data_IF_409738902228
#
_entry.id   IF_409738902228
#
_cell.length_a   1.000
_cell.length_b   1.000
_cell.length_c   1.000
_cell.angle_alpha   90.00
_cell.angle_beta   90.00
_cell.angle_gamma   90.00
#
_symmetry.space_group_name_H-M   'P 1'
#
loop_
_entity.id
_entity.type
_entity.pdbx_description
1 polymer ?
#
# COMPACT_ATOMS: atom_id res chain seq x y z
N UNK A 1 4.13 69.98 18.71
CA UNK A 1 3.68 68.53 18.25
C UNK A 1 4.50 67.88 16.92
N UNK A 2 5.00 66.87 17.27
CA UNK A 2 5.88 66.15 16.26
C UNK A 2 4.46 66.27 14.69
N UNK A 3 4.86 66.59 13.74
CA UNK A 3 3.93 66.88 12.79
C UNK A 3 4.66 65.78 11.38
N UNK A 4 5.40 65.48 11.24
CA UNK A 4 6.13 64.65 10.24
C UNK A 4 6.98 63.26 10.65
N UNK A 5 7.02 62.25 10.07
CA UNK A 5 7.04 60.88 10.12
C UNK A 5 8.70 60.94 9.43
N UNK A 6 9.96 60.36 9.72
CA UNK A 6 10.70 60.65 9.25
C UNK A 6 11.13 59.13 8.57
N UNK A 7 11.19 59.28 7.23
CA UNK A 7 11.40 57.63 6.44
C UNK A 7 12.77 57.60 5.68
N UNK A 8 13.04 56.75 6.39
CA UNK A 8 14.93 56.48 5.88
C UNK A 8 14.72 56.20 4.32
N UNK A 9 13.64 56.05 3.62
CA UNK A 9 13.35 55.92 2.33
C UNK A 9 13.12 57.21 1.79
N UNK A 10 12.54 57.91 2.33
CA UNK A 10 11.65 58.86 1.25
C UNK A 10 11.69 60.56 1.85
N UNK A 11 12.61 60.75 3.13
CA UNK A 11 12.96 61.80 3.41
C UNK A 11 11.36 61.87 4.65
N UNK A 12 11.56 63.40 5.36
CA UNK A 12 10.35 63.44 6.60
C UNK A 12 9.02 63.61 5.47
N UNK A 13 8.26 62.89 5.98
CA UNK A 13 6.53 62.89 5.16
C UNK A 13 5.74 63.58 6.29
N UNK A 14 4.79 64.63 6.36
CA UNK A 14 3.92 65.08 6.99
C UNK A 14 2.56 64.24 7.40
N UNK A 15 2.66 64.12 8.54
CA UNK A 15 2.17 62.60 9.30
C UNK A 15 0.41 62.80 8.97
N UNK A 16 0.09 64.16 8.46
CA UNK A 16 -1.84 64.43 8.41
C UNK A 16 -1.84 63.82 7.04
N UNK A 17 -0.91 63.83 6.28
CA UNK A 17 -1.14 63.68 4.20
C UNK A 17 -1.10 62.18 4.44
N UNK A 18 -0.75 60.96 4.96
CA UNK A 18 -0.27 59.63 4.71
C UNK A 18 -1.42 59.26 5.19
N UNK A 19 -1.92 58.16 4.14
CA UNK A 19 -3.00 57.29 3.79
C UNK A 19 -2.71 56.07 5.10
N UNK A 20 -4.10 55.71 5.46
CA UNK A 20 -4.28 54.74 6.79
C UNK A 20 -3.19 53.82 6.27
N UNK A 21 -3.17 53.14 5.25
CA UNK A 21 -2.47 51.75 5.00
C UNK A 21 -1.00 52.35 5.30
N UNK A 22 -0.26 53.34 4.59
CA UNK A 22 0.54 54.22 4.64
C UNK A 22 0.85 54.33 6.35
N UNK A 23 0.40 54.62 6.60
CA UNK A 23 0.33 55.58 8.20
C UNK A 23 0.61 53.84 9.43
N UNK A 24 0.22 53.37 8.89
CA UNK A 24 -0.19 51.66 9.69
C UNK A 24 1.21 51.19 9.79
N UNK A 25 1.91 51.03 8.32
CA UNK A 25 2.85 50.40 7.55
C UNK A 25 4.50 50.89 8.62
N UNK A 26 3.75 52.44 8.44
CA UNK A 26 5.07 53.27 9.03
C UNK A 26 5.22 53.35 10.75
N UNK A 27 3.99 53.22 11.26
CA UNK A 27 4.06 53.07 13.00
C UNK A 27 4.84 51.91 12.66
N UNK A 28 4.14 50.52 12.10
CA UNK A 28 4.73 48.81 12.95
C UNK A 28 6.17 48.95 12.68
N UNK A 29 6.61 49.36 11.32
CA UNK A 29 8.02 49.85 11.03
C UNK A 29 8.70 50.62 12.32
N UNK A 30 8.28 51.81 12.69
CA UNK A 30 8.98 52.47 13.91
C UNK A 30 9.15 52.17 15.05
N UNK A 31 7.76 51.14 15.55
CA UNK A 31 7.71 50.36 16.88
C UNK A 31 9.00 49.93 17.06
N UNK A 32 9.06 49.09 16.03
CA UNK A 32 9.90 47.84 16.03
C UNK A 32 11.50 48.33 15.68
N UNK A 33 11.73 49.16 14.96
CA UNK A 33 12.90 49.65 14.67
C UNK A 33 13.32 50.18 15.86
N UNK A 34 12.77 51.65 16.05
CA UNK A 34 13.69 53.06 16.60
C UNK A 34 12.15 53.35 18.08
N UNK A 35 11.92 51.99 19.08
CA UNK A 35 11.01 52.66 19.59
C UNK A 35 11.40 53.61 21.32
N UNK A 36 12.24 54.12 20.85
CA UNK A 36 13.29 55.58 21.48
C UNK A 36 12.63 56.73 20.96
N UNK A 37 11.82 56.43 19.72
CA UNK A 37 10.95 57.53 19.11
C UNK A 37 9.27 58.04 19.78
N UNK A 38 9.42 58.11 20.86
CA UNK A 38 7.71 57.90 21.78
C UNK A 38 7.16 59.14 21.24
N UNK A 39 7.42 60.45 21.46
CA UNK A 39 6.58 61.25 20.65
C UNK A 39 5.89 61.04 19.47
N UNK A 40 7.03 60.36 18.06
CA UNK A 40 6.73 60.42 16.71
C UNK A 40 6.04 59.04 16.74
N UNK A 41 5.68 58.16 17.04
CA UNK A 41 5.01 56.98 17.25
C UNK A 41 3.63 57.38 17.95
N UNK A 42 3.33 57.94 19.34
CA UNK A 42 2.30 58.65 19.51
C UNK A 42 1.68 59.88 18.33
N UNK A 43 2.26 60.30 18.00
CA UNK A 43 1.60 61.26 16.73
C UNK A 43 1.60 60.36 15.71
N UNK A 44 1.77 59.48 15.29
CA UNK A 44 1.58 58.27 13.97
C UNK A 44 0.16 57.28 14.72
N UNK A 45 -0.55 56.71 15.59
CA UNK A 45 -0.91 56.59 16.62
C UNK A 45 -2.39 56.78 16.40
N UNK A 46 -1.81 58.55 16.88
CA UNK A 46 -3.46 59.36 17.10
C UNK A 46 -3.85 59.31 15.23
N UNK A 47 -3.14 59.37 14.40
CA UNK A 47 -3.39 59.45 12.82
C UNK A 47 -4.12 58.26 12.74
N UNK A 48 -3.35 57.25 12.82
CA UNK A 48 -4.21 55.98 12.25
C UNK A 48 -5.08 55.60 12.98
N UNK A 49 -5.23 56.20 14.40
CA UNK A 49 -7.23 55.53 15.11
C UNK A 49 -7.94 56.90 14.62
N UNK A 50 -7.31 58.01 14.05
CA UNK A 50 -8.88 58.90 13.47
C UNK A 50 -8.80 58.42 12.19
N UNK A 51 -7.64 58.52 11.31
CA UNK A 51 -8.25 57.75 9.85
C UNK A 51 -8.80 56.12 10.03
N UNK A 52 -8.92 55.32 11.36
CA UNK A 52 -9.45 54.12 11.38
C UNK A 52 -10.88 54.60 11.77
N UNK A 53 -11.09 55.51 12.68
CA UNK A 53 -12.67 55.70 13.04
C UNK A 53 -13.20 56.41 11.59
N UNK A 54 -12.55 56.95 11.08
CA UNK A 54 -12.98 57.74 9.73
C UNK A 54 -13.75 56.77 9.04
N UNK A 55 -12.70 55.74 8.32
CA UNK A 55 -12.89 54.57 8.15
C UNK A 55 -13.72 53.97 8.40
N UNK A 56 -14.27 53.26 9.26
CA UNK A 56 -15.12 52.61 10.44
C UNK A 56 -16.16 53.09 9.84
N UNK A 57 -16.50 54.54 10.57
CA UNK A 57 -17.50 55.56 9.98
C UNK A 57 -17.88 55.83 8.67
N UNK A 58 -17.23 55.51 7.64
CA UNK A 58 -17.55 55.72 6.40
C UNK A 58 -18.28 54.69 5.54
N UNK A 59 -17.46 53.44 6.42
CA UNK A 59 -18.43 51.52 6.10
C UNK A 59 -19.87 51.84 6.91
N UNK A 60 -20.17 52.61 7.69
CA UNK A 60 -21.24 52.01 8.32
C UNK A 60 -22.23 53.48 7.89
N UNK A 61 -22.19 54.10 7.34
CA UNK A 61 -22.22 55.30 6.71
C UNK A 61 -23.16 54.85 5.37
N UNK A 62 -22.96 53.94 4.37
CA UNK A 62 -23.48 53.22 3.53
C UNK A 62 -23.37 54.48 1.84
N UNK A 63 -22.60 54.46 1.69
CA UNK A 63 -22.38 55.55 0.21
C UNK A 63 -21.46 54.73 -0.44
N UNK A 64 -22.26 54.34 -1.72
CA UNK A 64 -21.38 54.48 -3.15
C UNK A 64 -20.76 54.70 -3.08
N UNK A 65 -20.13 53.75 -4.41
CA UNK A 65 -18.35 54.17 -4.48
C UNK A 65 -18.44 55.11 -5.75
N UNK A 66 -18.20 56.44 -5.19
CA UNK A 66 -18.10 56.97 -6.47
C UNK A 66 -16.82 57.72 -6.73
N UNK A 67 -15.88 56.96 -7.39
CA UNK A 67 -14.64 57.23 -7.48
C UNK A 67 -14.67 58.25 -9.00
N UNK A 68 -14.49 59.58 -8.92
CA UNK A 68 -15.03 60.48 -10.50
C UNK A 68 -13.81 60.25 -11.29
N UNK A 69 -12.93 59.37 -11.37
CA UNK A 69 -12.11 58.84 -12.66
C UNK A 69 -12.48 57.34 -13.01
N UNK A 70 -13.56 57.16 -13.20
CA UNK A 70 -14.32 55.81 -13.92
C UNK A 70 -14.66 56.72 -14.97
N UNK A 71 -13.85 57.10 -15.99
CA UNK A 71 -14.14 57.43 -17.40
C UNK A 71 -13.45 56.38 -17.97
N UNK A 72 -14.64 55.91 -18.75
CA UNK A 72 -14.60 54.39 -19.53
C UNK A 72 -14.17 55.16 -20.92
N UNK A 73 -13.42 54.96 -21.40
CA UNK A 73 -12.47 55.10 -22.86
C UNK A 73 -11.35 55.06 -22.89
N UNK A 74 -10.71 54.09 -23.77
CA UNK A 74 -9.92 53.83 -24.23
C UNK A 74 -8.19 52.76 -24.93
N UNK A 75 -8.32 51.81 -24.04
CA UNK A 75 -7.28 50.79 -24.10
C UNK A 75 -7.74 49.61 -23.53
N UNK A 76 -7.68 48.74 -24.33
CA UNK A 76 -7.80 47.31 -24.17
C UNK A 76 -6.63 46.90 -24.12
N UNK A 77 -5.96 46.81 -22.72
CA UNK A 77 -5.01 45.72 -22.50
C UNK A 77 -5.52 44.69 -22.46
N UNK A 78 -4.33 43.41 -23.03
CA UNK A 78 -4.80 42.32 -22.78
C UNK A 78 -5.45 41.47 -21.73
N UNK A 79 -6.31 41.00 -20.71
CA UNK A 79 -6.49 41.04 -19.50
C UNK A 79 -5.76 40.35 -18.94
N UNK A 80 -5.19 41.28 -17.74
CA UNK A 80 -4.58 40.39 -16.93
C UNK A 80 -5.05 39.60 -15.88
N UNK A 81 -5.00 38.48 -16.25
CA UNK A 81 -5.25 37.48 -15.36
C UNK A 81 -5.84 37.80 -14.01
N UNK A 82 -7.49 37.35 -14.38
CA UNK A 82 -8.39 37.07 -13.42
C UNK A 82 -7.54 35.65 -12.97
N UNK A 83 -7.45 35.87 -11.95
CA UNK A 83 -6.81 34.84 -10.50
C UNK A 83 -6.94 33.17 -11.47
N UNK A 84 -6.09 32.69 -11.59
CA UNK A 84 -5.83 31.35 -11.84
C UNK A 84 -6.82 30.73 -11.60
N UNK A 85 -8.04 30.68 -12.01
CA UNK A 85 -8.86 29.11 -11.49
C UNK A 85 -8.25 28.36 -11.25
N UNK A 86 -7.75 27.43 -10.49
CA UNK A 86 -6.73 26.41 -10.61
C UNK A 86 -7.81 24.98 -11.95
N UNK A 87 -7.60 25.61 -13.26
CA UNK A 87 -7.86 24.55 -14.13
C UNK A 87 -7.57 23.62 -14.37
N UNK A 88 -8.80 22.29 -13.09
CA UNK A 88 -8.52 21.47 -13.09
C UNK A 88 -8.21 20.62 -14.47
N UNK A 89 -7.35 19.84 -14.82
CA UNK A 89 -6.98 19.34 -15.89
C UNK A 89 -8.00 18.56 -16.26
N UNK A 90 -9.19 18.59 -17.32
CA UNK A 90 -10.36 17.67 -17.62
C UNK A 90 -9.67 16.88 -18.70
N UNK A 91 -10.32 15.70 -18.42
CA UNK A 91 -9.25 14.78 -19.59
C UNK A 91 -9.78 14.91 -20.65
N UNK A 92 -10.58 15.29 -21.12
CA UNK A 92 -11.07 16.06 -22.39
C UNK A 92 -10.44 17.13 -23.18
N UNK A 93 -9.85 17.96 -21.98
CA UNK A 93 -9.10 19.17 -22.53
C UNK A 93 -7.04 18.52 -22.35
N UNK A 94 -6.98 17.59 -21.73
CA UNK A 94 -5.30 16.50 -21.70
C UNK A 94 -5.83 16.11 -23.18
N UNK A 95 -6.34 15.43 -23.11
CA UNK A 95 -6.23 14.50 -24.48
C UNK A 95 -6.34 14.91 -25.79
N UNK A 96 -7.19 16.68 -25.78
CA UNK A 96 -6.79 17.35 -26.97
C UNK A 96 -5.31 17.13 -27.20
N UNK A 97 -4.98 17.91 -25.81
CA UNK A 97 -3.81 18.78 -26.12
C UNK A 97 -2.74 17.14 -26.52
N UNK A 98 -2.69 16.29 -26.02
CA UNK A 98 -2.12 15.00 -26.31
C UNK A 98 -2.02 14.26 -27.49
N UNK A 99 -3.41 14.34 -28.41
CA UNK A 99 -3.52 13.62 -29.60
C UNK A 99 -3.06 14.44 -30.40
N UNK A 100 -2.65 15.97 -30.48
CA UNK A 100 -1.91 17.26 -30.87
C UNK A 100 -0.49 17.17 -31.19
N UNK A 101 -0.24 16.85 -29.44
CA UNK A 101 1.83 16.27 -29.70
C UNK A 101 2.05 15.22 -30.27
N UNK A 102 0.86 14.31 -30.33
CA UNK A 102 0.62 12.47 -30.60
C UNK A 102 0.92 12.47 -32.22
N UNK A 103 0.23 13.69 -32.61
CA UNK A 103 0.41 13.77 -34.25
C UNK A 103 1.29 14.53 -35.11
N UNK A 104 2.17 15.72 -33.71
CA UNK A 104 3.38 16.23 -34.27
C UNK A 104 4.28 14.71 -34.05
N UNK A 105 4.59 14.52 -32.81
CA UNK A 105 5.68 12.91 -32.87
C UNK A 105 5.59 12.33 -33.95
N UNK A 106 4.23 11.74 -34.40
CA UNK A 106 4.21 11.24 -35.58
C UNK A 106 5.05 11.82 -36.71
N UNK A 107 5.04 13.07 -37.44
CA UNK A 107 5.45 13.33 -38.06
C UNK A 107 7.05 13.19 -37.82
N UNK A 108 7.31 13.78 -36.52
CA UNK A 108 9.26 13.74 -36.58
C UNK A 108 9.85 12.41 -36.54
N UNK A 109 9.25 11.63 -35.88
CA UNK A 109 9.87 9.90 -35.86
C UNK A 109 9.00 9.12 -36.68
N UNK A 110 9.38 9.32 -38.41
CA UNK A 110 9.41 8.46 -39.25
C UNK A 110 10.31 8.00 -39.80
N UNK A 111 11.46 7.23 -38.81
CA UNK A 111 12.77 7.19 -38.84
C UNK A 111 14.20 7.93 -40.17
N UNK A 112 13.67 9.28 -40.51
CA UNK A 112 14.58 9.92 -41.00
C UNK A 112 15.58 10.63 -40.50
N UNK A 113 16.90 10.68 -40.73
CA UNK A 113 17.93 11.03 -39.59
C UNK A 113 18.00 12.49 -39.51
N UNK A 114 18.05 12.55 -38.05
CA UNK A 114 17.93 14.74 -37.85
C UNK A 114 19.57 14.88 -38.81
N UNK A 115 19.07 15.46 -39.43
CA UNK A 115 20.55 16.88 -39.90
C UNK A 115 20.94 18.09 -39.86
N UNK A 116 20.19 18.60 -38.68
CA UNK A 116 20.39 19.70 -38.29
C UNK A 116 19.97 20.43 -36.30
N UNK A 117 21.33 20.70 -36.27
CA UNK A 117 20.79 21.40 -34.79
C UNK A 117 19.47 21.71 -34.79
N UNK A 118 19.10 22.81 -35.67
CA UNK A 118 17.32 23.03 -35.04
C UNK A 118 16.32 22.18 -35.24
N UNK A 119 16.87 20.54 -35.57
CA UNK A 119 15.76 19.43 -36.16
C UNK A 119 16.09 18.82 -34.72
N UNK A 120 16.75 18.34 -33.85
CA UNK A 120 17.52 18.41 -32.56
C UNK A 120 17.09 18.92 -31.67
N UNK A 121 16.81 20.52 -31.39
CA UNK A 121 16.54 21.48 -30.68
C UNK A 121 15.10 21.36 -30.74
N UNK A 122 14.03 21.10 -31.77
CA UNK A 122 12.74 20.91 -32.01
C UNK A 122 12.11 19.59 -31.53
N UNK A 123 13.02 18.46 -32.19
CA UNK A 123 12.66 17.33 -31.69
C UNK A 123 12.59 17.24 -29.87
N UNK A 124 13.99 17.73 -28.86
CA UNK A 124 14.32 18.02 -27.67
C UNK A 124 12.78 18.56 -27.31
N UNK A 125 12.20 19.65 -27.59
CA UNK A 125 11.01 20.71 -27.05
C UNK A 125 9.96 20.10 -27.44
N UNK A 126 9.62 19.11 -28.14
CA UNK A 126 8.97 18.08 -28.28
C UNK A 126 8.53 16.98 -27.59
N UNK A 127 9.62 16.75 -26.92
CA UNK A 127 10.08 15.35 -26.16
C UNK A 127 9.69 16.12 -24.96
N UNK A 128 9.86 17.03 -24.67
CA UNK A 128 9.82 17.84 -23.37
C UNK A 128 8.55 18.12 -23.07
N UNK A 129 7.56 18.71 -24.13
CA UNK A 129 6.29 18.79 -24.24
C UNK A 129 5.12 17.78 -23.80
N UNK A 130 5.76 16.65 -24.05
CA UNK A 130 4.94 15.02 -24.46
C UNK A 130 5.04 14.55 -23.02
N UNK A 131 6.18 14.61 -21.97
CA UNK A 131 6.76 14.57 -20.86
C UNK A 131 5.65 15.58 -19.62
N UNK A 132 5.49 16.92 -19.94
CA UNK A 132 4.71 18.01 -19.55
C UNK A 132 3.09 17.26 -19.35
N UNK A 133 3.08 16.87 -20.81
CA UNK A 133 1.61 16.56 -21.13
C UNK A 133 1.13 15.36 -20.11
N UNK A 134 1.63 14.29 -20.17
CA UNK A 134 1.71 13.18 -19.92
C UNK A 134 1.39 13.31 -18.35
N UNK A 135 2.33 13.97 -17.66
CA UNK A 135 2.13 14.88 -15.93
C UNK A 135 0.84 14.95 -15.70
N UNK A 136 0.55 16.26 -16.82
CA UNK A 136 -0.90 16.48 -16.10
C UNK A 136 -1.93 15.54 -16.58
N UNK A 137 -2.05 14.59 -17.65
CA UNK A 137 -3.06 13.33 -17.40
C UNK A 137 -2.67 12.73 -16.28
N UNK A 138 -1.36 12.23 -15.36
CA UNK A 138 -1.50 11.34 -14.21
C UNK A 138 -1.93 12.60 -13.13
N UNK A 139 -1.90 13.93 -13.46
CA UNK A 139 -2.83 14.86 -12.36
C UNK A 139 -3.98 14.83 -12.76
N UNK A 140 -4.66 14.94 -13.44
CA UNK A 140 -6.41 14.98 -13.87
C UNK A 140 -6.69 13.60 -13.87
N UNK A 141 -5.93 12.71 -13.92
CA UNK A 141 -6.30 10.91 -12.83
C UNK A 141 -6.79 10.91 -11.76
N UNK A 142 -5.36 11.77 -10.69
CA UNK A 142 -5.56 11.65 -9.88
C UNK A 142 -6.89 12.52 -9.23
N UNK A 143 -6.77 13.27 -9.58
CA UNK A 143 -8.27 14.71 -9.19
C UNK A 143 -9.48 13.47 -9.68
N UNK A 144 -9.71 12.96 -10.30
CA UNK A 144 -10.80 11.95 -10.71
C UNK A 144 -11.09 11.19 -10.00
N UNK A 145 -9.89 10.56 -9.51
CA UNK A 145 -9.70 9.26 -8.54
C UNK A 145 -10.17 9.66 -7.31
N UNK A 146 -9.86 11.08 -6.57
CA UNK A 146 -9.56 10.56 -5.43
C UNK A 146 -11.02 10.87 -4.62
N UNK A 147 -12.16 11.19 -4.85
CA UNK A 147 -13.34 11.09 -4.77
C UNK A 147 -14.14 10.00 -4.11
N UNK A 148 -13.31 9.02 -5.68
CA UNK A 148 -13.93 7.31 -5.60
C UNK A 148 -12.87 6.87 -4.97
N UNK A 149 -11.22 6.88 -4.58
CA UNK A 149 -10.93 6.46 -3.49
C UNK A 149 -11.60 6.59 -2.30
N UNK A 150 -11.82 8.11 -1.90
CA UNK A 150 -12.08 8.09 -0.25
C UNK A 150 -13.39 7.57 -0.08
N UNK A 151 -14.20 6.99 -1.58
CA UNK A 151 -15.58 6.37 -0.83
C UNK A 151 -15.55 5.10 -0.78
N UNK A 152 -14.26 4.32 -1.58
CA UNK A 152 -13.45 3.25 -1.13
C UNK A 152 -13.05 2.82 0.12
N UNK A 153 -12.36 4.06 0.66
CA UNK A 153 -11.55 3.96 1.68
C UNK A 153 -12.51 4.08 3.12
N UNK A 154 -13.44 4.50 2.89
CA UNK A 154 -14.52 4.88 3.94
C UNK A 154 -15.41 3.12 4.04
N UNK A 155 -15.46 2.80 3.47
CA UNK A 155 -16.25 1.46 3.09
C UNK A 155 -15.00 0.28 3.49
N UNK A 156 -13.83 0.13 2.86
CA UNK A 156 -12.86 -0.62 3.30
C UNK A 156 -13.04 -0.14 4.83
N UNK A 157 -12.54 0.75 5.18
CA UNK A 157 -12.69 0.99 6.95
C UNK A 157 -13.43 0.72 7.90
N UNK A 158 -14.91 0.71 7.66
CA UNK A 158 -15.82 0.17 7.86
C UNK A 158 -15.78 -1.26 8.15
N UNK A 159 -15.91 -2.03 6.92
CA UNK A 159 -15.42 -3.29 6.93
C UNK A 159 -14.54 -3.73 8.00
N UNK A 160 -13.51 -3.51 7.88
CA UNK A 160 -12.04 -3.66 8.00
C UNK A 160 -11.71 -3.67 9.81
N UNK A 161 -12.63 -2.93 10.35
CA UNK A 161 -13.03 -2.96 11.42
C UNK A 161 -13.47 -4.46 12.01
N UNK A 162 -14.30 -5.29 11.39
CA UNK A 162 -14.42 -6.73 11.86
C UNK A 162 -13.55 -7.38 10.95
N UNK A 163 -13.63 -7.47 9.56
CA UNK A 163 -12.80 -8.56 8.97
C UNK A 163 -11.32 -8.41 8.67
N UNK A 164 -11.25 -7.47 8.88
CA UNK A 164 -9.38 -7.31 8.86
C UNK A 164 -8.29 -8.50 9.22
N UNK A 165 -7.94 -8.86 7.85
CA UNK A 165 -6.79 -9.78 8.33
C UNK A 165 -6.24 -9.51 9.69
N UNK A 166 -6.06 -11.17 10.30
CA UNK A 166 -4.95 -11.36 11.16
C UNK A 166 -3.62 -10.57 11.01
N UNK A 167 -3.13 -10.63 9.75
CA UNK A 167 -1.15 -9.77 9.64
C UNK A 167 -1.35 -8.78 9.63
N UNK A 168 -2.51 -7.64 9.63
CA UNK A 168 -2.91 -6.26 9.30
C UNK A 168 -2.65 -6.10 10.97
N UNK A 169 -2.18 -4.56 11.05
CA UNK A 169 -1.96 -3.90 12.39
C UNK A 169 -3.37 -3.84 13.00
N UNK A 170 -4.21 -3.17 12.87
CA UNK A 170 -5.47 -3.26 13.31
C UNK A 170 -5.93 -4.42 13.20
N UNK A 171 -5.99 -5.86 13.41
CA UNK A 171 -7.09 -6.86 12.88
C UNK A 171 -8.37 -7.38 13.55
N UNK A 172 -9.28 -7.36 12.55
CA UNK A 172 -10.60 -7.10 12.78
C UNK A 172 -11.26 -7.67 14.13
N UNK A 173 -12.85 -7.37 14.38
CA UNK A 173 -12.58 -7.92 15.63
C UNK A 173 -13.25 -9.45 15.56
N UNK A 174 -14.08 -9.43 14.76
CA UNK A 174 -14.63 -10.83 14.24
C UNK A 174 -13.79 -11.70 13.74
N UNK A 175 -12.90 -11.25 13.43
CA UNK A 175 -11.31 -12.25 11.87
C UNK A 175 -10.74 -12.83 13.80
N UNK A 176 -10.30 -11.82 15.33
CA UNK A 176 -9.98 -12.33 16.07
C UNK A 176 -10.68 -13.17 17.17
N UNK A 177 -11.90 -12.78 17.02
CA UNK A 177 -12.75 -13.88 17.88
C UNK A 177 -12.92 -15.09 16.73
N UNK A 178 -13.08 -15.27 15.83
CA UNK A 178 -12.87 -16.86 15.56
C UNK A 178 -11.95 -17.40 15.06
N UNK A 179 -10.55 -16.71 14.93
CA UNK A 179 -8.98 -17.07 15.06
C UNK A 179 -8.90 -17.49 17.01
N UNK A 180 -9.63 -16.91 17.44
CA UNK A 180 -9.64 -17.42 19.21
C UNK A 180 -10.58 -18.93 19.67
N UNK A 181 -11.56 -18.65 18.85
CA UNK A 181 -12.49 -19.72 19.20
C UNK A 181 -11.80 -21.29 18.55
N UNK A 182 -11.25 -21.07 17.41
CA UNK A 182 -10.18 -22.15 16.60
C UNK A 182 -9.22 -22.29 17.49
N UNK A 183 -8.60 -21.91 18.09
CA UNK A 183 -7.66 -22.21 18.93
C UNK A 183 -7.95 -22.81 20.16
N UNK A 184 -9.22 -21.95 20.89
CA UNK A 184 -9.78 -23.12 21.92
C UNK A 184 -10.81 -24.54 21.32
N UNK A 185 -10.88 -24.27 20.41
CA UNK A 185 -10.75 -26.16 19.46
C UNK A 185 -9.75 -26.54 19.27
N UNK A 186 -8.66 -26.40 19.01
CA UNK A 186 -7.46 -27.12 18.83
C UNK A 186 -6.89 -27.85 20.07
N UNK A 187 -6.88 -27.87 21.17
CA UNK A 187 -7.03 -28.62 22.17
C UNK A 187 -7.66 -29.83 22.44
N UNK A 188 -8.44 -29.35 22.17
CA UNK A 188 -10.07 -30.24 22.46
C UNK A 188 -9.89 -31.51 21.73
N UNK A 189 -9.68 -31.20 20.02
CA UNK A 189 -9.88 -32.08 19.01
C UNK A 189 -8.14 -32.94 18.82
N UNK A 190 -7.01 -32.33 19.64
CA UNK A 190 -5.57 -32.83 20.14
C UNK A 190 -6.17 -34.07 20.86
N UNK A 191 -6.86 -33.81 21.88
CA UNK A 191 -7.65 -34.60 23.28
C UNK A 191 -8.39 -36.01 22.21
N UNK A 192 -9.14 -35.34 21.80
CA UNK A 192 -9.70 -36.57 20.99
C UNK A 192 -8.91 -37.80 20.00
N UNK A 193 -8.06 -36.66 19.34
CA UNK A 193 -7.13 -37.36 18.65
C UNK A 193 -6.16 -38.20 19.42
N UNK A 194 -5.90 -38.01 20.36
CA UNK A 194 -4.94 -38.53 21.30
C UNK A 194 -5.56 -40.02 21.54
N UNK A 195 -6.95 -39.63 22.25
CA UNK A 195 -7.62 -40.72 22.92
C UNK A 195 -8.46 -41.71 21.47
N UNK A 196 -8.68 -41.26 20.18
CA UNK A 196 -8.45 -42.80 19.25
C UNK A 196 -7.49 -42.81 18.88
N UNK A 197 -6.20 -42.26 19.15
CA UNK A 197 -4.84 -42.98 18.98
C UNK A 197 -4.35 -44.32 20.21
N UNK A 198 -4.70 -43.72 20.79
CA UNK A 198 -4.99 -45.20 22.13
C UNK A 198 -6.00 -45.92 22.12
N UNK A 199 -6.86 -45.91 21.44
CA UNK A 199 -8.36 -47.28 20.80
C UNK A 199 -7.52 -47.64 19.58
N UNK A 200 -7.27 -47.24 18.74
CA UNK A 200 -6.43 -47.54 17.70
C UNK A 200 -5.17 -48.75 18.20
N UNK A 201 -4.79 -48.09 19.20
CA UNK A 201 -3.21 -49.04 19.52
C UNK A 201 -4.05 -50.38 20.23
N UNK A 202 -4.71 -50.12 21.25
CA UNK A 202 -5.42 -50.91 21.67
C UNK A 202 -6.39 -51.62 20.97
N UNK A 203 -7.01 -51.27 19.34
CA UNK A 203 -7.45 -52.78 18.89
C UNK A 203 -6.73 -52.96 17.78
N UNK A 204 -5.34 -52.21 17.35
CA UNK A 204 -4.31 -52.91 16.77
C UNK A 204 -3.65 -54.58 17.91
N UNK A 205 -3.51 -54.03 19.38
CA UNK A 205 -2.78 -55.10 19.67
C UNK A 205 -3.66 -55.87 19.99
N UNK A 206 -4.98 -55.99 19.94
CA UNK A 206 -5.82 -57.01 20.14
C UNK A 206 -6.16 -57.59 19.06
N UNK A 207 -6.57 -56.90 17.70
CA UNK A 207 -6.46 -57.60 16.69
C UNK A 207 -5.16 -58.76 15.90
N UNK A 208 -3.91 -58.16 16.06
CA UNK A 208 -2.29 -58.45 16.21
C UNK A 208 -2.51 -60.01 16.72
N UNK A 209 -2.92 -59.83 18.54
CA UNK A 209 -3.27 -61.08 19.11
C UNK A 209 -4.04 -62.24 18.99
N UNK A 210 -5.20 -61.65 18.42
CA UNK A 210 -5.84 -62.97 18.12
C UNK A 210 -5.71 -62.96 16.90
N UNK A 211 -5.55 -62.56 15.60
CA UNK A 211 -5.28 -63.22 14.02
C UNK A 211 -4.10 -63.96 14.52
N UNK A 212 -2.72 -63.57 15.44
CA UNK A 212 -1.52 -64.43 15.55
C UNK A 212 -2.03 -66.41 16.46
N UNK A 213 -2.98 -66.31 17.33
CA UNK A 213 -3.64 -66.78 17.86
C UNK A 213 -4.45 -68.05 16.68
N UNK A 214 -5.54 -67.23 15.88
CA UNK A 214 -6.28 -67.84 15.10
C UNK A 214 -5.20 -68.64 13.59
N UNK A 215 -4.38 -67.63 13.38
CA UNK A 215 -3.15 -68.62 12.63
C UNK A 215 -2.36 -69.55 13.41
N UNK A 216 -2.53 -69.79 14.52
CA UNK A 216 -1.39 -70.79 15.07
C UNK A 216 -2.99 -72.40 15.44
N UNK A 217 -3.73 -71.73 15.68
CA UNK A 217 -4.72 -72.80 15.87
C UNK A 217 -5.03 -73.17 14.12
N UNK A 218 -5.01 -72.22 13.38
CA UNK A 218 -5.33 -72.83 11.99
C UNK A 218 -4.26 -74.08 11.49
N UNK A 219 -2.92 -73.81 11.68
CA UNK A 219 -1.87 -74.15 11.80
C UNK A 219 -1.81 -76.15 12.14
N UNK A 220 -2.28 -75.74 13.34
CA UNK A 220 -2.17 -76.87 14.15
C UNK A 220 -3.66 -78.00 13.51
N UNK A 221 -4.55 -77.26 13.28
CA UNK A 221 -5.78 -77.79 12.75
C UNK A 221 -5.24 -78.53 11.32
N UNK A 222 -4.24 -78.01 10.62
CA UNK A 222 -3.98 -78.21 9.24
C UNK A 222 -3.63 -79.45 9.62
N UNK A 223 -4.20 -80.83 8.69
CA UNK A 223 -3.41 -82.56 9.09
C UNK A 223 -4.18 -82.69 10.51
N UNK A 224 -4.94 -82.11 11.59
CA UNK A 224 -5.72 -82.98 12.21
C UNK A 224 -7.12 -83.79 11.75
N UNK A 225 -7.35 -85.20 12.43
CA UNK A 225 -8.71 -85.49 12.04
C UNK A 225 -9.65 -85.55 13.38
N UNK A 226 -9.57 -84.61 14.22
CA UNK A 226 -10.08 -83.99 15.43
C UNK A 226 -10.64 -82.92 14.84
N UNK A 227 -12.22 -83.17 14.88
CA UNK A 227 -13.23 -82.13 14.65
C UNK A 227 -13.66 -80.73 15.71
N UNK A 228 -13.02 -81.34 16.96
CA UNK A 228 -13.17 -79.92 17.50
C UNK A 228 -11.99 -79.27 17.33
N UNK A 229 -10.90 -79.91 17.56
CA UNK A 229 -9.60 -78.58 16.53
C UNK A 229 -9.85 -77.89 15.40
N UNK A 230 -10.24 -78.67 14.59
CA UNK A 230 -10.89 -77.49 13.63
C UNK A 230 -11.95 -76.89 13.69
N UNK A 231 -12.98 -77.17 14.61
CA UNK A 231 -14.20 -75.85 15.08
C UNK A 231 -13.38 -74.85 15.77
N UNK A 232 -12.55 -75.00 16.78
CA UNK A 232 -12.56 -74.46 17.47
C UNK A 232 -10.71 -73.26 16.75
N UNK A 233 -10.56 -73.59 15.53
CA UNK A 233 -9.64 -72.92 14.63
C UNK A 233 -10.51 -71.98 13.63
N UNK A 234 -11.59 -72.63 13.37
CA UNK A 234 -12.68 -71.70 12.73
C UNK A 234 -13.38 -71.03 13.52
N UNK A 235 -13.43 -71.12 14.57
CA UNK A 235 -13.93 -70.04 15.95
C UNK A 235 -12.91 -68.57 15.62
N UNK A 236 -11.78 -69.07 15.65
CA UNK A 236 -10.32 -68.36 15.89
C UNK A 236 -10.47 -67.20 15.16
N UNK A 237 -10.50 -67.87 13.90
CA UNK A 237 -10.56 -67.34 12.55
C UNK A 237 -11.52 -66.06 12.38
N UNK A 238 -12.90 -66.78 12.61
CA UNK A 238 -13.95 -65.77 12.88
C UNK A 238 -14.06 -64.45 13.93
N UNK A 239 -13.33 -64.72 14.86
CA UNK A 239 -12.98 -63.89 16.17
C UNK A 239 -11.94 -62.89 15.35
N UNK A 240 -10.74 -63.45 14.63
CA UNK A 240 -9.84 -62.61 14.32
C UNK A 240 -10.12 -61.45 13.13
N UNK A 241 -11.41 -62.01 12.33
CA UNK A 241 -12.35 -61.34 11.46
C UNK A 241 -13.13 -60.17 11.97
N UNK A 242 -13.71 -60.11 13.20
CA UNK A 242 -14.53 -59.52 14.01
C UNK A 242 -13.47 -58.21 14.12
N UNK A 243 -12.34 -58.83 15.05
CA UNK A 243 -11.44 -57.84 15.11
C UNK A 243 -10.90 -57.30 14.63
N UNK A 244 -10.43 -57.77 12.86
CA UNK A 244 -10.16 -56.67 11.80
C UNK A 244 -10.95 -55.44 12.06
N UNK A 245 -12.45 -56.03 12.15
CA UNK A 245 -13.18 -55.19 11.36
C UNK A 245 -13.54 -54.02 12.19
N UNK A 246 -13.47 -53.87 13.69
CA UNK A 246 -13.02 -53.17 14.77
C UNK A 246 -12.01 -52.41 14.59
N UNK A 247 -10.90 -53.26 14.13
CA UNK A 247 -9.70 -52.13 14.09
C UNK A 247 -10.30 -51.07 12.78
N UNK A 248 -10.45 -51.90 11.52
CA UNK A 248 -10.81 -50.57 10.53
C UNK A 248 -12.19 -49.70 11.11
N UNK A 249 -12.95 -50.00 11.66
CA UNK A 249 -13.93 -48.94 12.32
C UNK A 249 -12.89 -48.04 12.98
N UNK A 250 -12.14 -48.43 13.80
CA UNK A 250 -11.64 -47.17 14.61
C UNK A 250 -10.60 -46.21 13.66
N UNK A 251 -9.97 -46.92 12.84
CA UNK A 251 -9.17 -46.08 11.88
C UNK A 251 -9.59 -45.46 11.05
N UNK A 252 -10.95 -45.71 10.56
CA UNK A 252 -12.17 -44.79 9.93
C UNK A 252 -13.06 -43.43 10.51
N UNK A 253 -12.65 -43.75 11.40
CA UNK A 253 -12.79 -42.63 12.54
C UNK A 253 -12.86 -41.30 12.34
N UNK A 254 -13.10 -40.61 11.87
CA UNK A 254 -12.68 -39.15 11.96
C UNK A 254 -12.89 -37.95 13.37
N UNK A 255 -11.87 -37.62 13.74
CA UNK A 255 -11.97 -36.54 14.92
C UNK A 255 -12.22 -35.11 14.32
N UNK A 256 -13.83 -35.07 15.01
CA UNK A 256 -14.09 -33.47 14.11
C UNK A 256 -15.38 -33.18 15.03
N UNK A 257 -15.02 -31.29 15.27
CA UNK A 257 -16.50 -31.22 15.93
C UNK A 257 -17.40 -31.12 15.04
N UNK A 258 -18.47 -31.77 15.77
CA UNK A 258 -20.16 -31.52 14.55
C UNK A 258 -20.84 -30.92 15.32
N UNK A 259 -21.77 -29.97 14.50
CA UNK A 259 -22.94 -29.18 15.10
C UNK A 259 -23.81 -28.75 13.89
N UNK A 260 -24.15 -27.67 14.11
CA UNK A 260 -25.30 -27.75 13.02
C UNK A 260 -24.75 -27.12 11.61
N UNK A 261 -23.75 -26.63 11.64
CA UNK A 261 -22.99 -26.23 10.61
C UNK A 261 -21.88 -27.66 10.13
N UNK A 262 -21.06 -27.22 9.27
CA UNK A 262 -20.00 -27.72 8.70
C UNK A 262 -19.13 -28.78 9.51
N UNK A 263 -18.72 -29.41 9.60
CA UNK A 263 -17.75 -30.39 10.84
C UNK A 263 -16.53 -29.58 10.56
N UNK A 264 -16.05 -29.25 11.59
CA UNK A 264 -14.38 -28.62 12.12
C UNK A 264 -13.56 -29.82 12.37
N UNK A 265 -12.91 -30.09 11.70
CA UNK A 265 -11.98 -31.21 11.94
C UNK A 265 -10.04 -30.43 11.62
N UNK A 266 -8.93 -30.71 12.41
CA UNK A 266 -7.70 -30.53 11.80
C UNK A 266 -7.11 -30.42 10.65
N UNK A 267 -6.10 -29.40 10.32
CA UNK A 267 -5.39 -29.63 9.00
C UNK A 267 -4.46 -29.43 9.50
N UNK A 268 -3.07 -30.28 8.84
CA UNK A 268 -2.23 -30.11 8.67
C UNK A 268 -1.48 -28.84 8.03
N UNK A 269 -0.55 -28.42 8.51
CA UNK A 269 0.51 -27.14 7.83
C UNK A 269 1.82 -27.97 7.69
N UNK A 270 2.42 -28.13 6.50
CA UNK A 270 3.85 -28.25 6.47
C UNK A 270 4.58 -26.95 6.32
N UNK A 271 5.85 -27.22 7.10
CA UNK A 271 6.88 -25.36 7.10
C UNK A 271 7.75 -26.37 6.70
N UNK A 272 8.65 -25.83 5.77
CA UNK A 272 10.06 -25.81 5.55
C UNK A 272 11.02 -25.11 6.86
N UNK A 273 11.58 -25.61 7.97
CA UNK A 273 12.51 -25.01 8.13
C UNK A 273 13.68 -25.28 7.95
N UNK A 274 14.67 -24.02 7.49
CA UNK A 274 16.12 -24.18 7.09
C UNK A 274 16.67 -25.19 8.55
N UNK A 275 17.75 -26.08 7.96
CA UNK A 275 18.97 -26.64 8.99
C UNK A 275 20.35 -26.14 8.99
N UNK A 276 20.86 -25.38 10.02
CA UNK A 276 21.86 -24.72 10.22
C UNK A 276 23.05 -25.64 9.18
N UNK A 277 23.85 -24.97 8.62
CA UNK A 277 25.23 -25.63 7.99
C UNK A 277 25.18 -26.34 6.89
N UNK A 278 23.60 -26.62 6.51
CA UNK A 278 23.23 -27.89 5.70
C UNK A 278 22.46 -26.98 4.15
N UNK A 279 23.13 -25.65 4.32
CA UNK A 279 22.55 -24.44 2.95
C UNK A 279 23.00 -24.86 1.95
N UNK A 280 24.43 -25.23 1.80
CA UNK A 280 24.95 -25.78 0.28
C UNK A 280 24.42 -27.13 -0.55
N UNK A 281 23.25 -28.09 0.75
CA UNK A 281 22.56 -29.72 0.20
C UNK A 281 21.46 -28.89 -0.39
N UNK A 282 20.87 -28.03 0.15
CA UNK A 282 19.51 -26.86 -0.05
C UNK A 282 20.16 -26.69 -1.60
N UNK A 283 21.16 -25.62 -1.66
CA UNK A 283 21.45 -25.53 -3.00
C UNK A 283 21.50 -25.86 -4.02
N UNK A 284 22.22 -27.17 -3.91
CA UNK A 284 21.89 -28.19 -4.93
C UNK A 284 21.02 -29.25 -5.15
N UNK A 285 20.09 -29.09 -4.36
CA UNK A 285 18.77 -29.97 -4.33
C UNK A 285 18.35 -28.84 -5.09
N UNK A 286 17.87 -27.93 -4.87
CA UNK A 286 17.04 -26.87 -5.89
C UNK A 286 17.58 -26.39 -7.37
N UNK A 287 19.24 -26.73 -7.05
CA UNK A 287 20.04 -26.25 -8.58
C UNK A 287 19.75 -27.21 -9.57
N UNK A 288 19.49 -28.26 -8.88
CA UNK A 288 19.33 -29.94 -9.74
C UNK A 288 17.30 -29.89 -10.14
N UNK A 289 16.49 -29.29 -8.93
CA UNK A 289 15.13 -29.71 -9.39
C UNK A 289 14.72 -28.16 -10.34
N UNK A 290 15.01 -27.45 -10.06
CA UNK A 290 14.90 -26.05 -10.74
C UNK A 290 16.08 -25.31 -11.37
N UNK A 291 16.84 -25.65 -12.38
CA UNK A 291 17.78 -24.76 -12.76
C UNK A 291 17.46 -23.71 -13.48
N UNK A 292 16.59 -23.27 -13.94
CA UNK A 292 15.95 -22.09 -14.23
C UNK A 292 16.08 -20.95 -13.33
N UNK A 293 15.27 -20.83 -12.11
CA UNK A 293 14.82 -20.16 -11.25
C UNK A 293 16.27 -20.17 -10.58
N UNK A 294 17.61 -21.20 -10.32
CA UNK A 294 18.47 -20.75 -9.70
C UNK A 294 19.08 -19.97 -10.47
N UNK A 295 19.37 -19.84 -11.81
CA UNK A 295 19.81 -19.32 -12.76
C UNK A 295 19.22 -17.93 -12.63
N UNK A 296 17.91 -17.43 -12.32
CA UNK A 296 17.43 -16.34 -12.36
C UNK A 296 18.12 -15.46 -10.76
N UNK A 297 17.61 -16.24 -10.13
CA UNK A 297 18.63 -15.85 -8.59
C UNK A 297 19.83 -15.61 -8.59
N UNK A 298 20.68 -16.04 -9.23
CA UNK A 298 22.12 -15.67 -9.63
C UNK A 298 21.98 -14.43 -9.90
N UNK A 299 21.28 -14.47 -11.61
CA UNK A 299 21.38 -12.99 -12.44
C UNK A 299 21.16 -11.68 -11.47
N UNK A 300 20.03 -12.30 -10.28
CA UNK A 300 19.30 -11.07 -9.70
C UNK A 300 20.51 -10.20 -8.80
N UNK A 301 21.50 -11.10 -8.21
CA UNK A 301 22.61 -10.83 -7.47
C UNK A 301 23.79 -10.51 -8.32
N UNK A 302 23.75 -10.66 -9.38
CA UNK A 302 25.03 -10.21 -10.10
C UNK A 302 24.58 -8.74 -10.30
N UNK A 303 23.47 -8.56 -10.87
CA UNK A 303 22.71 -7.12 -11.20
C UNK A 303 22.79 -6.41 -10.56
N UNK A 304 22.46 -6.76 -8.76
CA UNK A 304 22.80 -5.87 -7.97
C UNK A 304 24.70 -5.71 -7.52
N UNK A 305 25.24 -6.21 -7.80
CA UNK A 305 27.02 -6.42 -7.69
C UNK A 305 27.45 -5.24 -8.82
N UNK A 306 26.84 -5.94 -9.82
CA UNK A 306 27.16 -4.34 -11.35
C UNK A 306 26.51 -3.02 -10.73
N UNK A 307 25.16 -3.08 -9.90
CA UNK A 307 24.99 -1.75 -9.78
C UNK A 307 25.34 -1.20 -8.39
N UNK A 308 26.23 -1.88 -7.47
CA UNK A 308 26.97 -1.72 -6.53
C UNK A 308 28.06 -1.32 -7.46
N UNK A 309 28.37 -1.25 -8.30
CA UNK A 309 29.78 -1.20 -9.41
C UNK A 309 30.68 -2.03 -9.37
N UNK A 310 30.38 -3.70 -9.32
CA UNK A 310 31.22 -4.60 -8.91
C UNK A 310 31.37 -4.83 -10.45
N UNK A 311 32.24 -4.75 -11.39
CA UNK A 311 32.66 -5.01 -12.97
C UNK A 311 33.42 -6.62 -13.29
N UNK A 312 33.53 -6.97 -12.41
CA UNK A 312 34.37 -8.60 -12.17
C UNK A 312 33.43 -9.36 -11.70
N UNK A 313 32.90 -10.03 -12.21
CA UNK A 313 31.85 -10.95 -11.59
C UNK A 313 32.05 -12.72 -11.57
N UNK A 314 32.76 -13.72 -11.41
CA UNK A 314 32.75 -14.99 -11.32
C UNK A 314 32.11 -15.72 -12.16
N UNK A 315 31.58 -16.29 -13.40
CA UNK A 315 30.47 -16.70 -14.11
C UNK A 315 29.87 -15.66 -14.83
N UNK A 316 30.47 -14.52 -14.54
CA UNK A 316 29.18 -13.18 -15.23
C UNK A 316 30.04 -12.51 -16.57
N UNK A 317 29.61 -11.61 -17.36
CA UNK A 317 30.37 -10.82 -18.31
C UNK A 317 29.62 -9.39 -18.26
N UNK A 318 30.17 -8.08 -17.96
CA UNK A 318 29.52 -7.39 -17.57
C UNK A 318 29.83 -6.06 -18.94
N UNK A 319 28.74 -6.04 -19.51
CA UNK A 319 29.10 -4.78 -20.75
C UNK A 319 28.64 -3.67 -20.38
N UNK A 320 29.05 -2.29 -21.14
CA UNK A 320 28.15 -1.06 -21.11
C UNK A 320 28.07 -0.52 -22.59
N UNK A 321 26.66 -0.16 -22.88
CA UNK A 321 25.96 0.45 -23.35
C UNK A 321 25.64 1.69 -22.76
N UNK A 322 25.73 2.71 -23.63
CA UNK A 322 25.28 4.45 -23.35
C UNK A 322 23.90 4.46 -24.28
N UNK A 323 22.69 4.58 -23.80
CA UNK A 323 21.30 5.24 -24.50
C UNK A 323 21.02 6.10 -23.76
N UNK A 324 19.78 6.95 -24.34
CA UNK A 324 19.44 8.56 -24.09
C UNK A 324 18.44 7.77 -22.84
N UNK A 325 18.73 9.08 -21.83
CA UNK A 325 17.55 8.84 -20.52
C UNK A 325 15.97 8.88 -20.64
#
# INVERSE_FOLDING_TARGET
MITHYESSSRGSIEIATMPLSFAKNSLNKLTRTEPGRTAEIEALQAHVDKLATEAEAAALAGGEDVNPRAVVGGNNPPADEETAAVIEPKWDAVKVHLDDLLTEAQNWADGIAITTQGQADQVATLRQSLQEAMSLADEARKVEKAPLDAQVAEIQDRYNEYIAPLKNKKAGSATKAAYALGNLLTPWLQKLEDEKREREKKAREEAEAIAAAAREAHQEAAGSADLGAIDEAAELMDAADQAARTLRSVEREKVQAVGDNRAVGMRSYWKAIPVEGQGGKALVHYAQRQPERMKAFLQQLADEDVRAGIRTIPGFTVEEERRVA
#
